data_IF_824564932112
#
_entry.id   IF_824564932112
#
_cell.length_a   1.000
_cell.length_b   1.000
_cell.length_c   1.000
_cell.angle_alpha   90.00
_cell.angle_beta   90.00
_cell.angle_gamma   90.00
#
_symmetry.space_group_name_H-M   'P 1'
#
loop_
_entity.id
_entity.type
_entity.pdbx_description
1 polymer ?
#
# COMPACT_ATOMS: atom_id res chain seq x y z
N UNK A 1 10.56 -11.84 -7.81
CA UNK A 1 10.26 -10.99 -6.55
C UNK A 1 10.89 -9.63 -6.64
N UNK A 2 9.63 -8.57 -6.51
CA UNK A 2 10.16 -6.90 -6.13
C UNK A 2 10.43 -6.80 -4.76
N UNK A 3 11.51 -6.09 -4.48
CA UNK A 3 11.74 -5.59 -3.17
C UNK A 3 11.60 -4.02 -2.76
N UNK A 4 11.60 -3.59 -1.69
CA UNK A 4 11.65 -2.05 -1.47
C UNK A 4 13.26 -1.46 -1.79
N UNK A 5 13.88 -0.22 -2.85
CA UNK A 5 14.80 0.01 -2.56
C UNK A 5 15.50 0.47 -1.78
N UNK A 6 14.79 1.05 -1.08
CA UNK A 6 15.48 1.53 0.60
C UNK A 6 15.28 0.34 1.25
N UNK A 7 15.34 -0.71 1.27
CA UNK A 7 16.15 -1.79 2.60
C UNK A 7 17.12 -1.66 2.44
N UNK A 8 18.00 -1.61 3.77
CA UNK A 8 19.34 -1.86 4.26
C UNK A 8 19.72 -3.26 3.87
N UNK A 9 20.96 -3.54 3.30
CA UNK A 9 21.68 -4.87 3.46
C UNK A 9 21.32 -6.05 4.41
N UNK A 10 20.70 -5.79 5.85
CA UNK A 10 20.26 -6.93 6.69
C UNK A 10 18.65 -6.91 6.01
N UNK A 11 17.90 -6.13 5.68
CA UNK A 11 16.69 -6.10 5.60
C UNK A 11 16.84 -6.82 4.20
N UNK A 12 17.61 -7.10 3.44
CA UNK A 12 17.06 -7.26 1.73
C UNK A 12 18.06 -8.81 2.10
N UNK A 13 18.91 -9.07 2.77
CA UNK A 13 19.75 -10.96 3.21
C UNK A 13 18.38 -11.43 3.47
N UNK A 14 17.34 -11.63 4.23
CA UNK A 14 16.33 -11.99 4.40
C UNK A 14 15.79 -12.73 3.23
N UNK A 15 14.78 -11.66 2.49
CA UNK A 15 14.24 -12.08 1.28
C UNK A 15 15.51 -12.43 0.27
N UNK A 16 16.37 -12.64 0.29
CA UNK A 16 17.20 -13.35 -0.96
C UNK A 16 17.64 -14.45 -0.68
N UNK A 17 17.86 -15.27 0.66
CA UNK A 17 18.45 -16.13 1.24
C UNK A 17 16.80 -16.85 0.90
N UNK A 18 15.49 -16.77 1.44
CA UNK A 18 14.40 -17.31 1.17
C UNK A 18 14.01 -17.21 -0.24
N UNK A 19 14.14 -16.61 -1.57
CA UNK A 19 13.80 -16.72 -2.45
C UNK A 19 14.97 -17.56 -3.18
N UNK A 20 16.17 -17.62 -2.81
CA UNK A 20 16.72 -18.02 -3.47
C UNK A 20 17.40 -17.42 -4.48
N UNK A 21 17.12 -15.92 -5.14
CA UNK A 21 17.05 -15.59 -6.56
C UNK A 21 18.42 -15.88 -7.21
N UNK A 22 18.13 -16.32 -8.27
CA UNK A 22 19.74 -16.28 -9.42
C UNK A 22 19.83 -15.07 -9.53
N UNK A 23 19.18 -14.15 -10.01
CA UNK A 23 19.36 -12.72 -10.66
C UNK A 23 18.74 -12.12 -9.70
N UNK A 24 19.57 -10.54 -9.57
CA UNK A 24 19.08 -9.39 -9.13
C UNK A 24 19.11 -8.28 -9.88
N UNK A 25 18.28 -7.59 -10.59
CA UNK A 25 18.29 -6.66 -11.23
C UNK A 25 18.00 -5.13 -10.36
N UNK A 26 19.00 -4.61 -10.25
CA UNK A 26 19.47 -3.12 -9.74
C UNK A 26 19.39 -1.94 -10.41
N UNK A 27 19.67 -0.52 -9.96
CA UNK A 27 20.29 0.28 -10.52
C UNK A 27 21.86 0.78 -9.49
N UNK A 28 22.87 1.02 -10.04
CA UNK A 28 23.78 1.51 -9.73
C UNK A 28 24.10 2.07 -8.47
N UNK A 29 23.04 3.35 -8.16
CA UNK A 29 23.06 3.68 -6.96
C UNK A 29 22.45 2.58 -5.53
N UNK A 30 22.10 1.36 -5.76
CA UNK A 30 21.94 0.68 -4.95
C UNK A 30 22.37 -0.73 -4.98
N UNK A 31 23.97 -0.66 -5.90
CA UNK A 31 24.48 -1.52 -5.81
C UNK A 31 26.20 -2.30 -5.10
N UNK A 32 26.23 -1.23 -4.05
CA UNK A 32 26.82 -1.67 -3.12
C UNK A 32 25.81 -2.47 -2.05
N UNK A 33 24.39 -1.73 -1.58
CA UNK A 33 23.64 -2.41 -0.47
C UNK A 33 23.65 -3.83 -1.05
N UNK A 34 23.02 -4.36 -2.20
CA UNK A 34 22.83 -5.13 -2.53
C UNK A 34 24.00 -6.59 -2.71
N UNK A 35 25.24 -5.84 -2.90
CA UNK A 35 26.62 -6.84 -3.00
C UNK A 35 26.49 -7.12 -1.32
N UNK A 36 26.36 -5.76 -0.65
CA UNK A 36 26.59 -6.54 1.17
C UNK A 36 25.49 -7.25 1.46
N UNK A 37 24.48 -7.23 1.17
CA UNK A 37 23.09 -8.11 1.05
C UNK A 37 23.31 -9.55 0.59
N UNK A 38 24.08 -9.51 -0.52
CA UNK A 38 24.28 -11.04 -1.37
C UNK A 38 25.51 -11.40 -0.43
N UNK A 39 26.21 -11.25 -0.06
CA UNK A 39 27.30 -11.71 0.45
C UNK A 39 26.62 -12.34 2.15
N UNK A 40 26.01 -11.32 2.47
CA UNK A 40 25.42 -11.65 3.98
C UNK A 40 24.75 -13.23 4.04
N UNK A 41 23.55 -13.27 2.91
CA UNK A 41 22.92 -13.99 2.28
C UNK A 41 23.41 -15.35 2.29
N UNK A 42 24.91 -15.25 1.76
CA UNK A 42 25.54 -16.58 1.50
C UNK A 42 24.74 -16.96 0.17
N UNK A 43 24.35 -16.36 -0.54
CA UNK A 43 23.89 -16.71 -1.84
C UNK A 43 24.93 -16.79 -3.34
N UNK A 44 24.47 -17.12 -4.04
CA UNK A 44 25.37 -17.18 -5.56
C UNK A 44 24.55 -16.18 -6.28
N UNK A 45 24.00 -15.33 -5.81
CA UNK A 45 22.60 -14.27 -6.96
C UNK A 45 23.68 -12.88 -7.97
N UNK A 46 23.59 -13.49 -9.39
CA UNK A 46 23.83 -12.85 -9.89
C UNK A 46 23.55 -11.47 -10.38
N UNK A 47 24.25 -10.04 -10.49
CA UNK A 47 23.83 -9.25 -10.43
C UNK A 47 23.45 -8.77 -11.79
N UNK A 48 22.58 -7.83 -11.89
CA UNK A 48 22.31 -7.42 -13.63
C UNK A 48 21.67 -5.93 -13.30
N UNK A 49 22.73 -5.08 -14.31
CA UNK A 49 22.47 -3.60 -13.81
C UNK A 49 22.06 -2.64 -14.73
N UNK A 50 20.59 -2.44 -14.20
CA UNK A 50 19.98 -1.12 -15.05
C UNK A 50 20.40 -0.09 -14.95
N UNK A 51 21.73 -0.06 -15.91
CA UNK A 51 21.83 1.41 -16.67
C UNK A 51 20.85 2.52 -17.07
N UNK A 52 20.52 3.21 -17.17
CA UNK A 52 19.48 3.98 -17.72
C UNK A 52 19.24 4.25 -19.35
N UNK A 53 18.50 3.24 -19.56
CA UNK A 53 18.34 3.09 -21.17
C UNK A 53 17.89 4.41 -22.00
N UNK A 54 17.57 5.39 -20.88
CA UNK A 54 16.49 6.13 -21.62
C UNK A 54 17.84 7.55 -21.63
N UNK A 55 19.21 7.20 -21.72
CA UNK A 55 20.47 8.04 -21.90
C UNK A 55 20.43 8.22 -23.57
N UNK A 56 20.00 6.81 -24.37
CA UNK A 56 20.61 6.68 -25.49
C UNK A 56 19.60 6.80 -26.31
N UNK A 57 18.34 7.29 -26.40
CA UNK A 57 16.86 7.92 -27.31
C UNK A 57 16.80 8.91 -27.25
N UNK A 58 16.44 9.50 -28.80
CA UNK A 58 16.17 10.71 -28.79
C UNK A 58 14.65 11.22 -28.04
N UNK A 59 13.84 10.32 -27.54
CA UNK A 59 13.23 10.46 -26.69
C UNK A 59 13.29 10.93 -24.81
N UNK A 60 14.37 10.60 -24.83
CA UNK A 60 14.93 11.16 -23.26
C UNK A 60 15.31 12.42 -23.25
N UNK A 61 15.88 12.89 -24.72
CA UNK A 61 15.81 14.44 -24.47
C UNK A 61 14.83 15.57 -24.54
N UNK A 62 13.75 14.82 -24.39
CA UNK A 62 11.81 15.43 -24.47
C UNK A 62 11.90 15.19 -23.11
N UNK A 63 12.28 14.28 -21.74
CA UNK A 63 12.18 14.76 -20.98
C UNK A 63 12.90 15.35 -19.81
N UNK A 64 14.40 15.23 -20.30
CA UNK A 64 15.34 16.40 -19.60
C UNK A 64 14.60 18.00 -19.67
N UNK A 65 13.93 18.18 -20.78
CA UNK A 65 13.55 19.58 -20.85
C UNK A 65 12.61 19.97 -19.33
N UNK A 66 12.05 18.54 -18.54
CA UNK A 66 11.18 19.32 -17.55
C UNK A 66 12.02 18.90 -16.01
N UNK A 67 13.21 19.08 -15.91
CA UNK A 67 14.00 19.78 -14.91
C UNK A 67 14.64 18.51 -14.18
N UNK A 68 14.64 16.97 -14.73
CA UNK A 68 15.83 15.81 -14.08
C UNK A 68 17.04 16.43 -14.49
N UNK A 69 17.72 16.61 -12.78
CA UNK A 69 19.05 16.92 -13.13
C UNK A 69 19.94 15.74 -12.79
N UNK A 70 20.68 15.87 -13.40
CA UNK A 70 21.46 14.42 -12.96
C UNK A 70 22.70 15.01 -12.10
N UNK A 71 23.18 14.19 -11.18
CA UNK A 71 24.12 13.96 -11.01
C UNK A 71 25.07 13.45 -11.55
N UNK A 72 25.80 14.23 -12.46
CA UNK A 72 27.10 13.47 -13.50
C UNK A 72 27.97 12.95 -12.47
N UNK A 73 28.42 12.70 -11.50
CA UNK A 73 29.49 12.06 -10.37
C UNK A 73 29.64 10.67 -10.14
N UNK A 74 28.32 10.16 -10.84
CA UNK A 74 28.10 8.74 -9.86
C UNK A 74 28.90 7.87 -10.90
N UNK A 75 28.76 8.31 -12.31
CA UNK A 75 29.71 7.58 -13.51
C UNK A 75 31.33 6.97 -13.33
N UNK A 76 32.31 8.01 -12.19
CA UNK A 76 33.26 7.26 -12.29
C UNK A 76 33.73 6.46 -10.93
N UNK A 77 33.01 6.01 -10.09
CA UNK A 77 33.23 5.38 -9.34
C UNK A 77 32.85 3.64 -9.30
N UNK A 78 32.21 3.46 -10.69
CA UNK A 78 31.50 2.31 -11.05
C UNK A 78 32.89 1.28 -11.45
N UNK A 79 34.06 1.77 -10.89
CA UNK A 79 35.12 1.21 -11.95
C UNK A 79 35.78 -0.35 -10.66
N UNK A 80 35.15 -0.50 -9.40
CA UNK A 80 35.74 -1.93 -8.63
C UNK A 80 34.61 -2.75 -8.35
N UNK A 81 33.62 -3.05 -9.23
CA UNK A 81 32.49 -3.86 -9.68
C UNK A 81 33.40 -5.24 -10.20
N UNK A 82 33.46 -6.11 -8.78
CA UNK A 82 33.53 -7.76 -9.47
C UNK A 82 32.76 -8.40 -10.71
N UNK A 83 33.42 -7.78 -12.04
CA UNK A 83 32.73 -7.83 -13.22
C UNK A 83 32.76 -9.61 -13.47
N UNK A 84 32.98 -10.40 -12.59
CA UNK A 84 32.84 -11.83 -12.35
C UNK A 84 31.08 -11.90 -12.38
N UNK A 85 30.71 -11.25 -11.71
CA UNK A 85 29.22 -11.37 -11.19
C UNK A 85 28.47 -10.59 -11.63
N UNK A 86 28.54 -9.48 -12.20
CA UNK A 86 27.71 -8.17 -12.54
C UNK A 86 27.88 -8.03 -14.26
N UNK A 87 26.63 -8.21 -14.69
CA UNK A 87 26.06 -7.97 -16.31
C UNK A 87 25.53 -6.73 -16.41
N UNK A 88 25.56 -6.04 -17.52
CA UNK A 88 24.99 -4.72 -17.61
C UNK A 88 23.17 -5.16 -18.34
N UNK A 89 22.07 -4.75 -18.24
CA UNK A 89 20.79 -5.30 -18.78
C UNK A 89 20.78 -4.43 -20.54
N UNK A 90 21.93 -3.40 -20.72
CA UNK A 90 22.01 -2.86 -22.06
C UNK A 90 22.93 -3.96 -23.36
N UNK A 91 23.69 -4.58 -22.78
CA UNK A 91 24.53 -5.58 -23.46
C UNK A 91 23.80 -6.97 -23.33
N UNK A 92 23.23 -7.35 -22.28
CA UNK A 92 22.23 -8.68 -22.62
C UNK A 92 21.39 -8.68 -23.22
N UNK A 93 20.64 -7.15 -23.48
CA UNK A 93 19.80 -6.67 -24.55
C UNK A 93 20.18 -7.00 -26.04
N UNK A 94 21.32 -6.20 -26.41
CA UNK A 94 21.82 -5.86 -27.59
C UNK A 94 22.96 -7.15 -28.61
N UNK A 95 23.15 -7.95 -26.94
CA UNK A 95 24.43 -8.51 -27.59
C UNK A 95 23.74 -10.04 -27.29
N UNK A 96 22.76 -10.56 -27.87
CA UNK A 96 22.33 -11.92 -27.75
C UNK A 96 23.74 -13.04 -27.93
N UNK A 97 23.91 -13.45 -26.79
CA UNK A 97 25.12 -14.73 -26.96
C UNK A 97 24.52 -16.23 -27.42
N UNK A 98 23.10 -16.10 -27.54
CA UNK A 98 22.41 -17.41 -27.80
C UNK A 98 21.61 -17.06 -29.16
N UNK A 99 21.67 -18.76 -30.10
CA UNK A 99 20.52 -18.75 -30.83
C UNK A 99 19.22 -18.42 -30.35
N UNK A 100 18.64 -17.81 -31.36
CA UNK A 100 17.39 -17.89 -31.07
C UNK A 100 16.19 -18.69 -30.31
N UNK A 101 16.33 -17.62 -28.60
CA UNK A 101 15.37 -18.43 -27.64
C UNK A 101 14.12 -18.41 -27.93
N UNK A 102 13.55 -19.67 -28.22
CA UNK A 102 12.29 -19.80 -28.06
C UNK A 102 11.24 -19.88 -27.16
N UNK A 103 11.09 -19.46 -26.42
CA UNK A 103 10.32 -19.85 -25.01
C UNK A 103 9.81 -21.04 -24.98
N UNK A 104 9.82 -21.83 -24.61
CA UNK A 104 8.58 -23.11 -24.54
C UNK A 104 7.92 -22.71 -22.84
N UNK A 105 6.56 -22.62 -23.30
CA UNK A 105 5.21 -22.41 -22.58
C UNK A 105 4.63 -24.00 -21.87
N UNK A 106 5.02 -24.57 -22.76
CA UNK A 106 4.91 -26.49 -22.36
C UNK A 106 4.73 -26.97 -21.20
N UNK A 107 6.13 -26.47 -20.20
CA UNK A 107 5.79 -26.64 -18.69
C UNK A 107 5.56 -26.64 -17.97
N UNK A 108 4.42 -24.93 -18.10
CA UNK A 108 4.24 -23.62 -17.18
C UNK A 108 2.86 -24.27 -16.39
N UNK A 109 2.88 -24.91 -15.17
CA UNK A 109 1.57 -25.43 -14.70
C UNK A 109 1.08 -24.34 -13.78
N UNK A 110 -0.03 -23.98 -14.05
CA UNK A 110 -1.08 -22.80 -13.74
C UNK A 110 -1.01 -22.48 -12.39
N UNK A 111 -0.37 -23.50 -11.19
CA UNK A 111 0.07 -23.86 -9.71
C UNK A 111 1.44 -23.18 -9.72
N UNK A 112 2.02 -23.48 -10.29
CA UNK A 112 3.40 -23.10 -10.40
C UNK A 112 3.75 -21.61 -9.65
N UNK A 113 4.46 -21.04 -9.04
CA UNK A 113 4.94 -19.69 -8.58
C UNK A 113 5.10 -19.13 -9.32
N UNK A 114 4.69 -17.78 -9.80
CA UNK A 114 4.60 -17.11 -10.66
C UNK A 114 5.70 -15.72 -9.64
N UNK A 115 5.26 -15.47 -8.64
CA UNK A 115 5.62 -14.33 -8.08
C UNK A 115 6.02 -14.46 -6.81
N UNK A 116 6.99 -14.12 -5.84
CA UNK A 116 7.32 -13.65 -4.59
C UNK A 116 6.96 -12.51 -3.95
N UNK A 117 6.01 -12.21 -3.07
CA UNK A 117 5.56 -10.94 -2.36
C UNK A 117 6.07 -10.80 -1.20
N UNK A 118 7.14 -9.79 -0.55
CA UNK A 118 7.29 -9.27 0.42
C UNK A 118 5.94 -8.48 1.20
N UNK A 119 5.51 -9.41 2.07
CA UNK A 119 4.68 -8.92 3.43
C UNK A 119 5.46 -7.61 4.14
N UNK A 120 4.50 -6.56 4.47
CA UNK A 120 4.88 -6.25 6.07
C UNK A 120 4.75 -6.90 7.15
N UNK A 121 5.44 -7.64 8.00
CA UNK A 121 5.30 -8.51 8.54
C UNK A 121 5.30 -7.32 9.69
N UNK A 122 3.98 -7.71 10.67
CA UNK A 122 3.33 -7.33 11.77
C UNK A 122 4.03 -7.53 13.19
N UNK A 123 5.02 -8.61 13.08
CA UNK A 123 5.23 -9.16 14.28
C UNK A 123 6.80 -9.87 14.27
N UNK A 124 8.08 -9.15 12.59
CA UNK A 124 8.67 -9.88 12.38
C UNK A 124 9.46 -9.63 11.61
N UNK A 125 10.05 -10.38 10.65
CA UNK A 125 10.92 -10.00 9.14
C UNK A 125 10.12 -10.28 8.34
N UNK A 126 10.05 -9.87 7.28
CA UNK A 126 9.33 -9.91 6.52
C UNK A 126 8.95 -11.14 5.46
N UNK A 127 7.91 -11.63 5.59
CA UNK A 127 7.10 -12.64 4.60
C UNK A 127 7.39 -13.21 3.64
N UNK A 128 7.97 -14.40 2.88
CA UNK A 128 7.45 -13.83 1.22
C UNK A 128 5.97 -14.98 0.63
N UNK A 129 5.08 -13.94 0.39
CA UNK A 129 4.15 -15.09 -0.24
C UNK A 129 4.39 -15.50 -0.91
N UNK A 130 3.89 -16.45 -1.69
CA UNK A 130 3.91 -17.40 -3.06
C UNK A 130 2.76 -17.03 -3.59
N UNK A 131 2.77 -16.22 -4.86
CA UNK A 131 1.51 -16.08 -5.79
C UNK A 131 1.98 -17.06 -7.37
N UNK A 132 0.86 -17.76 -7.57
CA UNK A 132 0.90 -19.03 -8.99
C UNK A 132 0.78 -18.07 -10.22
N UNK A 133 0.82 -18.42 -10.85
CA UNK A 133 0.21 -18.38 -12.55
C UNK A 133 -0.92 -17.83 -12.48
N UNK A 134 -2.10 -18.47 -11.87
CA UNK A 134 -3.30 -18.99 -11.78
C UNK A 134 -3.60 -17.77 -11.01
N UNK A 135 -2.99 -16.95 -10.16
CA UNK A 135 -3.67 -15.89 -8.90
C UNK A 135 -2.97 -15.08 -9.85
N UNK A 136 -2.40 -14.50 -10.70
CA UNK A 136 -1.93 -13.65 -10.98
C UNK A 136 -2.71 -13.48 -12.52
N UNK A 137 -3.21 -14.31 -13.10
CA UNK A 137 -3.59 -14.40 -13.96
C UNK A 137 -5.41 -14.09 -14.00
N UNK A 138 -5.73 -14.68 -12.82
CA UNK A 138 -7.37 -14.52 -12.70
C UNK A 138 -7.18 -12.75 -11.73
N UNK A 139 -6.44 -12.32 -11.12
CA UNK A 139 -6.23 -11.28 -10.21
C UNK A 139 -6.77 -10.02 -11.67
N UNK A 140 -5.44 -10.50 -12.39
CA UNK A 140 -5.42 -9.60 -14.13
C UNK A 140 -7.30 -9.27 -14.84
N UNK A 141 -7.53 -10.16 -14.40
CA UNK A 141 -8.63 -10.64 -15.34
C UNK A 141 -10.16 -10.16 -14.94
N UNK A 142 -9.79 -10.19 -13.37
CA UNK A 142 -11.04 -9.78 -12.39
C UNK A 142 -11.12 -8.42 -12.11
N UNK A 143 -10.00 -7.72 -12.42
CA UNK A 143 -9.29 -6.34 -12.22
C UNK A 143 -10.03 -5.61 -13.77
N UNK A 144 -9.69 -6.18 -14.97
CA UNK A 144 -9.68 -6.06 -16.13
C UNK A 144 -10.90 -5.80 -16.80
N UNK A 145 -11.88 -6.99 -16.53
CA UNK A 145 -13.28 -7.30 -17.05
C UNK A 145 -13.86 -6.16 -16.47
N UNK A 146 -13.64 -6.27 -15.46
CA UNK A 146 -14.22 -5.04 -14.09
C UNK A 146 -14.42 -3.69 -14.74
N UNK A 147 -13.49 -3.17 -14.94
CA UNK A 147 -13.31 -2.23 -15.88
C UNK A 147 -13.57 -1.87 -17.60
N UNK A 148 -14.08 -2.74 -17.97
CA UNK A 148 -14.85 -2.52 -19.29
C UNK A 148 -15.74 -1.76 -19.52
N UNK A 149 -15.72 -0.73 -20.97
CA UNK A 149 -17.05 0.19 -21.21
C UNK A 149 -16.73 1.45 -20.68
N UNK A 150 -15.72 1.94 -20.24
CA UNK A 150 -15.46 3.25 -20.30
C UNK A 150 -15.64 4.15 -21.11
N UNK A 151 -16.52 5.27 -21.05
CA UNK A 151 -16.40 6.32 -22.04
C UNK A 151 -15.90 7.25 -22.29
N UNK A 152 -14.35 6.71 -21.85
CA UNK A 152 -13.58 7.96 -22.05
C UNK A 152 -11.93 6.95 -22.44
N UNK A 153 -10.60 7.30 -22.90
CA UNK A 153 -9.62 7.11 -22.94
C UNK A 153 -9.25 6.63 -21.87
N UNK A 154 -8.23 5.39 -21.26
CA UNK A 154 -7.63 5.32 -20.26
C UNK A 154 -6.06 5.32 -20.65
N UNK A 155 -5.44 6.53 -19.87
CA UNK A 155 -4.55 7.07 -19.87
C UNK A 155 -3.84 6.73 -18.57
N UNK A 156 -3.34 5.89 -17.90
CA UNK A 156 -2.89 5.67 -16.92
C UNK A 156 -1.26 6.19 -16.08
N UNK A 157 -1.72 7.31 -15.25
CA UNK A 157 -0.24 7.45 -14.69
C UNK A 157 0.55 6.60 -13.01
N UNK A 158 1.02 5.94 -12.96
CA UNK A 158 1.75 5.33 -11.76
C UNK A 158 2.99 5.93 -11.57
N UNK A 159 2.73 5.82 -9.71
CA UNK A 159 3.76 6.58 -8.80
C UNK A 159 4.45 5.57 -7.49
N UNK A 160 3.37 4.62 -7.63
CA UNK A 160 3.10 3.73 -6.26
C UNK A 160 4.03 2.84 -6.50
N UNK A 161 4.82 2.30 -5.80
CA UNK A 161 5.73 1.45 -6.04
C UNK A 161 5.66 -0.10 -6.60
N UNK A 162 6.27 -0.56 -7.50
CA UNK A 162 6.09 -1.75 -8.57
C UNK A 162 6.38 -2.85 -7.49
N UNK A 163 7.03 -2.63 -6.33
CA UNK A 163 7.24 -4.04 -5.53
C UNK A 163 6.09 -4.20 -5.10
N UNK A 164 4.73 -3.51 -4.50
CA UNK A 164 3.56 -3.35 -3.46
C UNK A 164 2.45 -4.08 -4.50
N UNK A 165 2.15 -5.42 -4.10
CA UNK A 165 0.78 -5.84 -4.41
C UNK A 165 -0.14 -5.13 -5.05
N UNK A 166 -0.64 -4.03 -4.26
CA UNK A 166 -1.64 -2.76 -5.05
C UNK A 166 -0.96 -2.54 -5.74
N UNK A 167 0.13 -2.30 -6.50
CA UNK A 167 -0.02 -1.84 -8.18
C UNK A 167 0.94 -3.00 -8.67
N UNK A 168 1.20 -4.01 -8.28
CA UNK A 168 2.37 -4.68 -9.40
C UNK A 168 1.26 -5.54 -10.13
N UNK A 169 0.28 -5.93 -10.18
CA UNK A 169 -0.38 -6.77 -11.15
C UNK A 169 -1.24 -6.02 -12.06
N UNK A 170 -1.79 -4.46 -11.79
CA UNK A 170 -2.54 -3.80 -12.53
C UNK A 170 -1.35 -3.19 -13.29
N UNK A 171 -0.57 -2.59 -12.76
CA UNK A 171 0.89 -1.97 -13.67
C UNK A 171 1.88 -2.95 -14.72
N UNK A 172 1.94 -4.14 -14.40
CA UNK A 172 2.64 -4.92 -14.98
C UNK A 172 1.74 -5.42 -15.77
N UNK A 173 1.01 -6.24 -15.87
CA UNK A 173 0.27 -7.08 -16.72
C UNK A 173 -1.38 -6.92 -17.15
N UNK A 174 -2.00 -5.62 -16.64
CA UNK A 174 -3.01 -5.14 -16.87
C UNK A 174 -2.72 -4.11 -17.92
N UNK A 175 -1.54 -3.67 -17.96
CA UNK A 175 -1.25 -2.43 -18.76
C UNK A 175 -0.56 -2.71 -20.41
N UNK A 176 0.21 -4.51 -20.45
CA UNK A 176 0.46 -5.01 -21.37
C UNK A 176 -0.94 -5.54 -21.86
N UNK A 177 -1.98 -6.62 -20.90
CA UNK A 177 -2.90 -6.82 -21.92
C UNK A 177 -4.04 -6.02 -22.43
N UNK A 178 -4.19 -4.78 -21.34
CA UNK A 178 -5.51 -4.02 -22.14
C UNK A 178 -4.57 -2.93 -23.50
N UNK A 179 -3.06 -2.70 -23.54
CA UNK A 179 -2.94 -1.94 -24.51
C UNK A 179 -2.70 -0.84 -23.97
N UNK A 180 -3.42 0.02 -23.31
CA UNK A 180 -3.65 1.74 -23.00
C UNK A 180 -2.07 2.26 -22.63
N UNK A 181 -2.46 3.27 -22.83
CA UNK A 181 -1.12 4.34 -22.50
C UNK A 181 -1.00 4.24 -20.49
N UNK A 182 0.72 4.23 -20.52
CA UNK A 182 0.85 3.77 -19.00
C UNK A 182 1.90 4.72 -19.30
N UNK A 183 2.02 5.62 -18.04
CA UNK A 183 3.12 6.61 -17.64
C UNK A 183 3.86 6.22 -15.97
N UNK A 184 4.89 6.23 -15.85
CA UNK A 184 5.65 5.50 -14.46
C UNK A 184 6.92 6.67 -14.53
N UNK A 185 6.36 6.99 -12.62
CA UNK A 185 7.54 7.85 -11.90
C UNK A 185 8.42 6.74 -10.87
N UNK A 186 9.25 7.06 -10.76
CA UNK A 186 9.83 6.30 -9.41
C UNK A 186 9.43 6.56 -8.52
N UNK A 187 8.55 7.35 -7.91
CA UNK A 187 8.25 7.69 -6.54
C UNK A 187 7.06 8.84 -6.77
N UNK A 188 6.39 9.36 -5.75
CA UNK A 188 5.75 10.18 -5.61
C UNK A 188 6.26 11.57 -5.82
N UNK A 189 5.59 12.60 -6.40
CA UNK A 189 6.25 14.11 -6.12
C UNK A 189 5.50 14.93 -6.51
N UNK A 190 5.25 15.59 -5.29
CA UNK A 190 3.91 16.84 -5.36
C UNK A 190 3.87 17.55 -6.50
N UNK A 191 4.95 17.95 -7.05
CA UNK A 191 4.73 19.28 -7.80
C UNK A 191 4.90 18.19 -9.87
N UNK A 192 5.60 17.12 -9.46
CA UNK A 192 5.44 16.85 -10.98
C UNK A 192 4.50 15.69 -11.02
N UNK A 193 3.78 15.19 -10.43
CA UNK A 193 2.79 14.46 -10.57
C UNK A 193 1.44 15.39 -10.91
N UNK A 194 0.85 16.06 -10.70
CA UNK A 194 0.00 17.23 -10.95
C UNK A 194 0.46 17.18 -12.67
N UNK A 195 2.07 18.16 -13.27
CA UNK A 195 2.18 18.03 -14.12
C UNK A 195 2.10 17.23 -15.37
N UNK A 196 2.66 16.10 -14.71
CA UNK A 196 2.35 14.47 -15.43
C UNK A 196 0.85 14.94 -16.14
N UNK A 197 -0.16 14.60 -14.68
CA UNK A 197 -1.47 14.34 -15.12
C UNK A 197 -2.29 15.32 -16.15
N UNK A 198 -1.60 16.81 -15.95
CA UNK A 198 -2.17 17.80 -17.52
C UNK A 198 -1.37 17.18 -18.95
N UNK A 199 0.09 17.25 -18.46
CA UNK A 199 1.01 17.23 -19.71
C UNK A 199 0.38 16.14 -20.96
N UNK A 200 0.36 14.70 -20.24
CA UNK A 200 -0.40 13.64 -20.57
C UNK A 200 -1.46 13.23 -20.55
N UNK A 201 -2.74 14.10 -20.08
CA UNK A 201 -4.15 14.21 -20.15
C UNK A 201 -4.00 12.66 -19.13
N UNK A 202 -3.49 12.36 -18.22
CA UNK A 202 -3.53 11.08 -17.12
C UNK A 202 -5.57 11.29 -17.03
N UNK A 203 -6.37 10.12 -17.36
CA UNK A 203 -7.21 9.70 -16.98
C UNK A 203 -7.64 9.18 -15.71
N UNK A 204 -6.27 8.50 -15.27
CA UNK A 204 -7.02 7.38 -14.31
C UNK A 204 -5.25 7.07 -13.71
N UNK A 205 -5.33 7.19 -11.87
CA UNK A 205 -4.26 6.54 -11.03
C UNK A 205 -4.92 6.10 -9.79
N UNK A 206 -3.86 4.80 -9.68
CA UNK A 206 -3.94 4.56 -8.03
C UNK A 206 -2.59 5.38 -7.34
N UNK A 207 -4.01 6.19 -6.07
CA UNK A 207 -2.93 6.72 -5.47
C UNK A 207 -3.55 6.65 -3.39
N UNK A 208 -2.77 6.31 -2.95
CA UNK A 208 -2.63 6.40 -1.32
C UNK A 208 -3.50 7.48 -0.83
N UNK A 209 -4.30 7.50 -0.01
CA UNK A 209 -5.06 8.49 0.66
C UNK A 209 -4.33 9.79 1.11
N UNK A 210 -2.84 9.69 1.71
CA UNK A 210 -1.96 10.88 1.63
C UNK A 210 -1.56 11.61 0.33
N UNK A 211 -1.47 10.51 -0.83
CA UNK A 211 -1.46 11.67 -1.31
C UNK A 211 -2.66 12.28 -2.45
N UNK A 212 -3.92 11.98 -1.88
CA UNK A 212 -5.47 12.33 -2.10
C UNK A 212 -5.46 13.86 -1.51
N UNK A 213 -4.84 13.62 -0.10
CA UNK A 213 -4.71 14.84 0.61
C UNK A 213 -3.52 15.74 0.32
N UNK A 214 -2.61 15.50 -0.18
CA UNK A 214 -1.42 16.20 -0.65
C UNK A 214 -2.64 17.06 -2.18
N UNK A 215 -2.83 16.74 -2.88
CA UNK A 215 -3.32 16.88 -4.06
C UNK A 215 -4.52 17.98 -3.75
N UNK A 216 -5.36 17.72 -2.57
CA UNK A 216 -6.24 18.50 -2.21
C UNK A 216 -5.95 19.57 -1.63
N UNK A 217 -5.11 19.51 -0.84
CA UNK A 217 -4.50 20.45 -0.42
C UNK A 217 -3.49 21.57 -1.05
N UNK A 218 -2.57 21.23 -1.91
CA UNK A 218 -2.00 21.95 -2.74
C UNK A 218 -2.66 22.73 -4.03
N UNK A 219 -3.75 24.21 -3.44
CA UNK A 219 -4.03 24.44 -4.34
C UNK A 219 -3.47 24.77 -5.98
N UNK A 220 -2.42 24.55 -5.73
CA UNK A 220 -1.21 25.06 -7.49
C UNK A 220 -1.73 23.74 -8.24
N UNK A 221 -1.65 22.31 -7.76
CA UNK A 221 -2.36 21.53 -8.37
C UNK A 221 -3.65 21.42 -8.81
N UNK A 222 -4.86 22.11 -8.45
CA UNK A 222 -5.92 22.27 -8.66
C UNK A 222 -6.04 22.51 -10.00
N UNK A 223 -6.00 23.19 -10.63
CA UNK A 223 -5.84 23.40 -12.21
C UNK A 223 -5.54 22.13 -13.25
N UNK A 224 -4.03 21.60 -13.06
CA UNK A 224 -3.72 20.50 -13.40
C UNK A 224 -4.13 19.13 -13.20
N UNK A 225 -4.68 19.14 -12.40
CA UNK A 225 -5.23 17.31 -12.33
C UNK A 225 -7.26 17.37 -12.57
N UNK A 226 -7.49 18.50 -13.77
CA UNK A 226 -8.77 18.41 -13.82
C UNK A 226 -9.07 16.73 -14.88
N UNK A 227 -7.99 16.53 -15.45
CA UNK A 227 -8.54 15.23 -16.81
C UNK A 227 -8.75 14.41 -16.13
N UNK A 228 -8.77 13.98 -14.40
CA UNK A 228 -8.78 12.60 -13.93
C UNK A 228 -10.33 12.37 -14.28
N UNK A 229 -10.11 11.09 -14.27
CA UNK A 229 -11.61 10.47 -14.44
C UNK A 229 -11.96 9.01 -13.62
N UNK A 230 -10.79 8.73 -13.06
CA UNK A 230 -11.19 7.70 -12.03
C UNK A 230 -9.89 7.45 -11.51
N UNK A 231 -10.09 7.79 -10.12
CA UNK A 231 -8.69 7.98 -9.03
C UNK A 231 -8.97 6.25 -8.23
N UNK A 232 -8.37 5.30 -8.09
CA UNK A 232 -8.03 4.01 -7.28
C UNK A 232 -7.28 4.25 -6.05
N UNK A 233 -8.35 3.94 -5.08
CA UNK A 233 -7.14 4.75 -3.41
C UNK A 233 -7.20 3.04 -2.66
N UNK A 234 -6.22 3.18 -2.06
CA UNK A 234 -6.07 2.22 -1.23
C UNK A 234 -5.01 1.78 0.00
N UNK A 235 -5.01 0.74 0.52
CA UNK A 235 -3.84 0.48 1.23
C UNK A 235 -3.68 1.22 2.69
N UNK A 236 -4.79 2.12 3.00
CA UNK A 236 -5.17 2.97 4.27
C UNK A 236 -6.74 3.69 3.87
N UNK A 237 -7.34 3.61 5.06
CA UNK A 237 -9.04 3.77 5.25
C UNK A 237 -8.71 5.26 4.50
N UNK A 238 -9.73 5.30 3.58
CA UNK A 238 -10.16 7.05 3.16
C UNK A 238 -11.31 7.74 4.07
N UNK A 239 -10.84 8.52 4.53
CA UNK A 239 -12.53 9.21 5.64
C UNK A 239 -12.90 10.14 4.61
N UNK A 240 -14.06 10.61 4.49
CA UNK A 240 -15.22 10.55 3.92
C UNK A 240 -14.78 12.36 3.64
N UNK A 241 -14.79 13.34 5.13
CA UNK A 241 -14.21 14.28 5.03
C UNK A 241 -12.70 14.43 3.65
N UNK A 242 -11.83 13.69 3.37
CA UNK A 242 -10.68 14.06 2.83
C UNK A 242 -11.62 13.82 1.20
N UNK A 243 -12.24 12.26 1.53
CA UNK A 243 -12.72 12.10 -0.27
C UNK A 243 -13.23 13.18 -0.63
N UNK A 244 -14.20 14.11 0.15
CA UNK A 244 -15.28 15.28 -0.24
C UNK A 244 -14.39 16.51 -0.61
N UNK A 245 -13.02 16.44 0.29
CA UNK A 245 -12.36 17.70 0.08
C UNK A 245 -11.30 17.36 -1.28
N UNK A 246 -11.43 16.30 -1.54
CA UNK A 246 -10.38 16.12 -2.75
C UNK A 246 -11.64 16.04 -4.20
N UNK A 247 -12.76 15.72 -4.25
CA UNK A 247 -13.30 15.92 -5.24
C UNK A 247 -14.01 17.53 -5.07
N UNK A 248 -14.13 18.51 -4.02
CA UNK A 248 -14.60 19.58 -4.20
C UNK A 248 -13.74 20.55 -4.87
N UNK A 249 -12.35 20.11 -5.49
CA UNK A 249 -11.30 20.86 -6.16
C UNK A 249 -11.82 20.80 -7.62
N UNK A 250 -12.44 19.77 -8.21
CA UNK A 250 -12.84 20.01 -9.62
C UNK A 250 -13.87 20.61 -9.80
N UNK A 251 -14.07 21.37 -11.36
CA UNK A 251 -14.94 22.28 -11.10
C UNK A 251 -15.88 22.07 -12.64
N UNK A 252 -15.80 20.97 -13.26
CA UNK A 252 -16.71 20.42 -13.98
C UNK A 252 -16.95 19.45 -13.68
N UNK A 253 -16.32 17.69 -13.86
CA UNK A 253 -16.80 16.77 -13.57
C UNK A 253 -15.73 16.22 -12.54
N UNK A 254 -16.13 15.62 -11.72
CA UNK A 254 -15.12 15.33 -10.43
C UNK A 254 -15.10 13.64 -10.62
N UNK A 255 -14.34 13.32 -10.49
CA UNK A 255 -13.26 12.00 -11.03
C UNK A 255 -14.68 10.74 -10.21
N UNK A 256 -14.37 9.76 -10.30
CA UNK A 256 -14.80 9.14 -9.43
C UNK A 256 -13.85 8.32 -8.31
N UNK A 257 -13.76 8.28 -7.04
CA UNK A 257 -12.40 7.94 -6.08
C UNK A 257 -13.36 6.31 -5.72
N UNK A 258 -12.53 5.67 -5.96
CA UNK A 258 -12.80 3.73 -6.01
C UNK A 258 -12.07 3.41 -4.92
N UNK A 259 -12.28 3.29 -3.80
CA UNK A 259 -11.74 2.40 -2.81
C UNK A 259 -11.62 0.46 -3.20
N UNK A 260 -10.64 0.38 -3.11
CA UNK A 260 -9.91 -0.97 -3.00
C UNK A 260 -9.63 -1.83 -1.59
N UNK A 261 -9.61 -2.64 -1.26
CA UNK A 261 -9.35 -3.94 -0.17
C UNK A 261 -8.64 -4.58 -0.31
N UNK A 262 -7.77 -5.02 0.01
CA UNK A 262 -7.11 -6.34 -0.56
C UNK A 262 -5.84 -6.38 0.09
N UNK A 263 -4.76 -7.55 0.29
CA UNK A 263 -3.52 -7.61 0.88
C UNK A 263 -2.56 -8.79 -0.48
N UNK A 264 -1.42 -8.38 0.44
CA UNK A 264 -0.23 -9.13 -0.45
C UNK A 264 -0.75 -10.34 -0.64
N UNK A 265 -1.22 -11.24 0.14
CA UNK A 265 -1.59 -12.47 -0.16
C UNK A 265 -2.60 -13.15 -0.60
N UNK A 266 -3.26 -11.94 -1.22
CA UNK A 266 -4.81 -12.53 -2.31
C UNK A 266 -5.01 -11.26 -3.41
N UNK A 267 -3.79 -10.12 -3.76
CA UNK A 267 -4.70 -9.05 -4.39
C UNK A 267 -5.93 -8.20 -3.78
N UNK A 268 -6.31 -7.80 -4.96
CA UNK A 268 -7.17 -7.35 -4.41
C UNK A 268 -8.96 -8.17 -4.41
N UNK A 269 -9.48 -7.83 -3.04
CA UNK A 269 -10.56 -8.28 -2.68
C UNK A 269 -11.76 -7.64 -3.60
N UNK A 270 -11.87 -6.30 -2.92
CA UNK A 270 -12.69 -5.68 -3.72
C UNK A 270 -12.54 -4.66 -4.22
N UNK A 271 -13.23 -3.98 -5.24
CA UNK A 271 -13.58 -2.87 -5.89
C UNK A 271 -14.67 -2.83 -6.90
N UNK A 272 -15.24 -1.03 -7.10
CA UNK A 272 -16.38 -0.55 -8.01
C UNK A 272 -16.00 -0.79 -9.22
N UNK A 273 -17.41 -1.52 -9.96
CA UNK A 273 -17.40 -1.60 -11.45
C UNK A 273 -17.41 -0.57 -11.74
N UNK A 274 -17.05 -0.21 -13.33
CA UNK A 274 -17.56 1.66 -13.55
C UNK A 274 -18.68 0.49 -14.47
N UNK A 275 -19.75 1.76 -14.41
CA UNK A 275 -19.59 3.25 -13.90
C UNK A 275 -20.17 3.74 -12.36
N UNK A 276 -20.00 2.59 -11.43
CA UNK A 276 -20.95 2.70 -9.97
C UNK A 276 -19.71 3.47 -9.30
N UNK A 277 -19.94 4.27 -8.64
CA UNK A 277 -19.73 5.62 -7.58
C UNK A 277 -20.32 5.46 -6.44
N UNK A 278 -19.35 5.52 -5.56
CA UNK A 278 -20.17 4.90 -4.01
C UNK A 278 -19.69 5.97 -3.09
N UNK A 279 -20.02 6.45 -2.32
CA UNK A 279 -19.56 7.58 -1.32
C UNK A 279 -20.01 6.80 0.42
N UNK A 280 -20.73 5.45 0.26
CA UNK A 280 -21.10 5.37 1.67
C UNK A 280 -19.85 5.04 2.67
N UNK A 281 -18.69 5.02 2.26
CA UNK A 281 -17.51 4.50 3.26
C UNK A 281 -17.07 2.88 2.36
N UNK A 282 -17.87 2.47 1.70
CA UNK A 282 -17.34 0.99 1.72
C UNK A 282 -15.89 0.74 0.79
N UNK A 283 -15.15 -0.42 0.73
CA UNK A 283 -13.95 -0.82 -0.07
C UNK A 283 -14.45 -1.41 -1.18
N UNK A 284 -15.78 -1.21 -1.46
CA UNK A 284 -15.96 -2.14 -2.84
C UNK A 284 -16.93 -3.29 -2.64
N UNK A 285 -17.61 -4.21 -3.96
CA UNK A 285 -17.72 -5.74 -4.10
C UNK A 285 -16.85 -6.32 -4.58
N UNK A 286 -17.02 -7.68 -3.67
CA UNK A 286 -15.88 -8.78 -3.86
C UNK A 286 -15.79 -8.62 -5.59
N UNK A 287 -14.55 -9.28 -6.26
CA UNK A 287 -14.27 -8.60 -7.45
C UNK A 287 -14.54 -10.14 -7.79
N UNK A 288 -14.96 -10.26 -9.12
CA UNK A 288 -15.36 -11.59 -9.57
C UNK A 288 -14.89 -12.77 -9.14
N UNK A 289 -15.17 -14.09 -8.80
CA UNK A 289 -14.72 -15.02 -7.84
C UNK A 289 -14.11 -15.29 -6.82
N UNK A 290 -14.32 -14.07 -6.23
CA UNK A 290 -13.94 -13.79 -4.55
C UNK A 290 -15.13 -13.85 -4.08
N UNK A 291 -15.04 -15.13 -2.90
CA UNK A 291 -15.98 -14.98 -1.79
C UNK A 291 -15.69 -14.12 -0.47
N UNK A 292 -16.44 -13.55 0.35
CA UNK A 292 -16.13 -13.07 1.51
C UNK A 292 -17.00 -13.57 2.38
N UNK A 293 -16.79 -13.75 3.93
CA UNK A 293 -17.48 -13.83 4.80
C UNK A 293 -16.95 -13.39 6.09
N UNK A 294 -17.61 -13.25 7.08
CA UNK A 294 -17.95 -12.70 8.42
C UNK A 294 -17.44 -13.62 9.31
N UNK A 295 -16.63 -13.98 10.10
CA UNK A 295 -16.51 -14.75 11.25
C UNK A 295 -17.02 -13.53 12.45
N UNK A 296 -18.06 -14.21 13.16
CA UNK A 296 -18.68 -13.39 14.42
C UNK A 296 -18.38 -13.99 15.86
N UNK A 297 -17.73 -15.18 16.12
CA UNK A 297 -16.58 -15.34 17.35
C UNK A 297 -16.32 -14.41 18.06
N UNK A 298 -15.68 -13.30 17.72
CA UNK A 298 -14.96 -12.13 18.55
C UNK A 298 -15.75 -10.37 17.83
N UNK A 299 -16.97 -10.71 17.52
CA UNK A 299 -17.57 -9.81 16.93
C UNK A 299 -17.57 -8.48 17.99
N UNK A 300 -17.54 -7.35 17.40
CA UNK A 300 -17.81 -5.87 17.45
C UNK A 300 -19.12 -4.97 17.02
N UNK A 301 -19.67 -4.80 18.35
CA UNK A 301 -20.58 -3.92 18.21
C UNK A 301 -20.42 -2.72 17.71
N UNK A 302 -20.84 -2.10 16.61
CA UNK A 302 -20.55 -0.40 15.93
C UNK A 302 -21.41 0.39 16.81
N UNK A 303 -21.12 1.59 16.89
CA UNK A 303 -21.74 2.75 17.50
C UNK A 303 -23.99 2.86 17.02
N UNK A 304 -23.64 2.68 15.79
CA UNK A 304 -25.04 2.22 14.60
C UNK A 304 -25.34 1.25 15.35
N UNK A 305 -24.91 0.10 15.91
CA UNK A 305 -25.97 -1.49 16.27
C UNK A 305 -25.17 -2.58 15.49
N UNK A 306 -24.69 -1.71 14.39
CA UNK A 306 -23.88 -3.54 13.47
C UNK A 306 -23.50 -3.84 13.76
N UNK A 307 -22.90 -5.14 13.85
CA UNK A 307 -22.00 -6.03 13.95
C UNK A 307 -20.92 -6.29 13.08
N UNK A 308 -20.00 -6.35 13.35
CA UNK A 308 -19.08 -6.33 12.75
C UNK A 308 -17.85 -7.73 13.10
N UNK A 309 -17.22 -8.41 12.55
CA UNK A 309 -16.29 -9.81 12.66
C UNK A 309 -15.16 -9.79 12.13
N UNK A 310 -14.16 -11.02 11.89
CA UNK A 310 -13.27 -10.76 11.44
C UNK A 310 -13.32 -10.95 9.96
N UNK A 311 -12.82 -10.34 9.00
CA UNK A 311 -13.05 -10.74 7.66
C UNK A 311 -11.74 -12.14 7.18
N UNK A 312 -12.97 -13.40 6.26
CA UNK A 312 -12.37 -14.11 5.36
C UNK A 312 -12.73 -13.78 3.99
N UNK A 313 -11.41 -14.58 3.10
CA UNK A 313 -11.78 -14.33 1.72
C UNK A 313 -11.31 -15.81 1.34
N UNK A 314 -11.87 -16.12 0.45
CA UNK A 314 -11.73 -17.40 -0.50
C UNK A 314 -11.99 -16.85 -2.20
N UNK A 315 -10.65 -17.38 -2.85
CA UNK A 315 -10.84 -17.21 -4.16
C UNK A 315 -9.72 -17.51 -5.23
N UNK A 316 -9.76 -17.29 -6.13
CA UNK A 316 -8.21 -18.19 -7.27
C UNK A 316 -7.01 -17.29 -7.01
N UNK A 317 -7.15 -15.84 -6.81
CA UNK A 317 -6.15 -15.31 -6.51
C UNK A 317 -4.85 -15.33 -5.01
N UNK A 318 -5.84 -16.35 -4.53
CA UNK A 318 -5.03 -16.26 -2.85
C UNK A 318 -3.48 -17.34 -3.29
N UNK A 319 -2.97 -16.37 -2.25
CA UNK A 319 -1.60 -17.44 -2.06
C UNK A 319 -0.95 -19.19 -2.32
N UNK A 320 -0.27 -19.57 -2.11
CA UNK A 320 -0.24 -21.02 -1.93
C UNK A 320 0.24 -21.29 -0.70
N UNK A 321 0.89 -20.10 0.36
CA UNK A 321 1.95 -20.26 1.00
C UNK A 321 2.67 -19.01 1.54
N UNK A 322 3.64 -19.05 2.41
CA UNK A 322 4.34 -18.13 3.21
C UNK A 322 5.96 -19.11 2.65
N UNK A 323 6.85 -18.88 2.18
CA UNK A 323 7.95 -19.24 1.66
C UNK A 323 8.27 -20.16 2.70
N UNK A 324 9.43 -20.91 3.40
CA UNK A 324 9.99 -20.97 4.09
C UNK A 324 8.76 -21.13 5.67
N UNK A 325 8.11 -20.40 6.12
CA UNK A 325 7.00 -20.70 6.88
C UNK A 325 5.61 -21.18 7.07
N UNK A 326 5.54 -22.85 6.99
CA UNK A 326 4.59 -23.69 6.94
C UNK A 326 3.38 -23.16 8.49
N UNK A 327 4.04 -23.10 9.56
CA UNK A 327 3.55 -22.49 10.56
C UNK A 327 2.11 -21.32 10.45
N UNK A 328 3.06 -19.93 9.99
CA UNK A 328 2.30 -19.02 9.62
C UNK A 328 1.30 -19.21 7.90
N UNK A 329 1.73 -20.04 7.17
CA UNK A 329 0.91 -20.23 6.36
C UNK A 329 -0.39 -20.96 6.85
N UNK A 330 -0.70 -21.93 7.87
CA UNK A 330 -1.57 -22.69 8.77
C UNK A 330 -2.63 -21.92 9.01
N UNK A 331 -1.94 -20.77 9.83
CA UNK A 331 -2.30 -19.68 10.86
C UNK A 331 -3.39 -18.79 9.88
N UNK A 332 -3.01 -18.43 8.29
CA UNK A 332 -3.57 -17.37 7.51
C UNK A 332 -4.40 -18.17 6.37
N UNK A 333 -4.14 -19.42 6.18
CA UNK A 333 -5.24 -20.55 4.99
C UNK A 333 -5.63 -21.40 6.14
N UNK A 334 -6.96 -20.99 6.43
CA UNK A 334 -7.87 -22.25 7.33
C UNK A 334 -9.28 -22.53 6.01
N UNK A 335 -8.95 -23.89 6.18
CA UNK A 335 -9.94 -24.81 5.20
C UNK A 335 -10.21 -24.03 4.08
N UNK A 336 -8.97 -23.23 3.20
CA UNK A 336 -9.45 -22.81 2.15
C UNK A 336 -9.56 -21.42 2.24
N UNK A 337 -10.09 -20.85 3.40
CA UNK A 337 -9.91 -19.42 3.52
C UNK A 337 -8.73 -18.97 4.08
N UNK A 338 -8.78 -17.35 3.52
CA UNK A 338 -7.83 -16.71 3.95
C UNK A 338 -8.17 -15.58 4.79
N UNK A 339 -7.51 -15.94 6.13
CA UNK A 339 -7.56 -14.82 7.27
C UNK A 339 -7.08 -13.15 6.95
N UNK A 340 -7.99 -12.63 7.02
CA UNK A 340 -7.44 -11.32 6.74
C UNK A 340 -6.75 -10.58 8.01
N UNK A 341 -6.82 -10.95 8.86
CA UNK A 341 -6.76 -9.61 10.06
C UNK A 341 -7.74 -8.75 10.30
N UNK A 342 -8.67 -8.24 9.23
CA UNK A 342 -9.23 -7.29 9.06
C UNK A 342 -10.46 -7.02 9.88
N UNK A 343 -11.15 -6.13 10.56
CA UNK A 343 -12.27 -6.72 11.03
C UNK A 343 -13.76 -6.02 10.43
N UNK A 344 -14.48 -6.37 9.68
CA UNK A 344 -15.25 -5.65 8.62
C UNK A 344 -16.76 -5.87 8.97
N UNK A 345 -17.40 -5.88 7.95
CA UNK A 345 -18.98 -6.11 7.54
C UNK A 345 -19.44 -6.29 6.54
N UNK A 346 -20.10 -7.18 5.68
CA UNK A 346 -21.27 -6.79 4.74
C UNK A 346 -22.46 -6.74 4.76
N UNK A 347 -22.63 -5.66 3.90
CA UNK A 347 -24.34 -4.94 3.64
C UNK A 347 -24.50 -4.41 2.51
N UNK A 348 -25.49 -5.01 1.94
CA UNK A 348 -25.72 -4.94 0.33
C UNK A 348 -24.81 -5.39 -0.48
N UNK A 349 -24.19 -6.27 -0.11
CA UNK A 349 -22.93 -6.77 -1.30
C UNK A 349 -22.20 -6.16 -1.38
N UNK A 350 -21.75 -4.84 -0.39
CA UNK A 350 -20.47 -4.36 -0.42
C UNK A 350 -19.81 -4.59 0.77
N UNK A 351 -18.49 -4.64 1.02
CA UNK A 351 -17.98 -4.99 2.18
C UNK A 351 -17.43 -3.35 2.67
N UNK A 352 -17.13 -3.49 4.21
CA UNK A 352 -16.91 -2.38 5.11
C UNK A 352 -15.66 -2.50 6.15
N UNK A 353 -14.72 -2.05 5.82
CA UNK A 353 -13.72 -2.44 6.85
C UNK A 353 -13.55 -1.40 7.82
N UNK A 354 -13.57 -2.13 9.14
CA UNK A 354 -13.67 -1.24 10.25
C UNK A 354 -12.27 -1.28 11.20
N UNK A 355 -11.92 -2.24 11.18
CA UNK A 355 -10.33 -1.77 12.03
C UNK A 355 -9.42 -3.04 11.36
N UNK A 356 -8.23 -3.13 11.65
CA UNK A 356 -7.46 -4.45 12.08
C UNK A 356 -7.52 -4.76 13.21
N UNK A 357 -7.94 -6.63 13.59
CA UNK A 357 -8.08 -7.95 14.92
C UNK A 357 -7.20 -6.84 15.70
N UNK A 358 -5.87 -6.90 15.36
CA UNK A 358 -4.55 -7.03 16.27
C UNK A 358 -4.22 -5.24 16.56
N UNK A 359 -5.09 -3.86 16.20
CA UNK A 359 -4.97 -2.88 16.68
C UNK A 359 -6.17 -2.94 17.17
N UNK A 360 -6.97 -3.26 17.55
CA UNK A 360 -8.26 -3.41 18.50
C UNK A 360 -7.85 -2.87 19.97
N UNK A 361 -8.07 -2.06 20.91
CA UNK A 361 -7.72 -1.88 21.96
C UNK A 361 -8.92 -2.38 22.81
N UNK A 362 -8.35 -3.06 23.82
CA UNK A 362 -9.31 -4.18 24.86
C UNK A 362 -9.73 -3.08 25.79
N UNK A 363 -10.51 -2.09 25.87
CA UNK A 363 -10.82 -1.63 27.73
C UNK A 363 -12.03 -2.32 28.07
N UNK A 364 -11.37 -2.34 29.24
CA UNK A 364 -12.18 -3.36 29.86
C UNK A 364 -13.09 -4.12 29.39
N UNK A 365 -12.69 -5.36 29.15
CA UNK A 365 -13.09 -6.22 27.98
C UNK A 365 -14.07 -5.60 27.31
N UNK A 366 -14.29 -4.66 26.40
CA UNK A 366 -14.88 -4.40 25.64
C UNK A 366 -13.64 -3.88 24.38
N UNK A 367 -13.93 -3.83 22.94
CA UNK A 367 -13.13 -4.19 22.07
C UNK A 367 -13.16 -2.53 21.41
N UNK A 368 -12.34 -1.71 21.67
CA UNK A 368 -12.48 -0.26 20.76
C UNK A 368 -11.58 -0.44 19.35
N UNK A 369 -11.86 0.45 17.86
CA UNK A 369 -11.63 0.33 17.31
C UNK A 369 -10.56 1.30 17.17
N UNK A 370 -9.51 1.46 16.92
CA UNK A 370 -8.62 3.11 16.52
C UNK A 370 -8.93 4.10 15.44
N UNK A 371 -9.40 2.97 14.73
CA UNK A 371 -10.17 4.31 13.77
C UNK A 371 -11.26 4.81 13.80
N UNK A 372 -12.23 3.81 14.48
CA UNK A 372 -13.35 4.95 14.90
C UNK A 372 -12.85 5.97 15.81
N UNK A 373 -12.34 5.89 16.64
CA UNK A 373 -11.62 7.28 17.51
C UNK A 373 -10.90 7.60 16.27
N UNK A 374 -9.64 7.72 15.95
CA UNK A 374 -9.43 8.45 14.64
C UNK A 374 -10.62 9.14 13.46
N UNK A 375 -11.47 8.52 13.18
CA UNK A 375 -12.22 8.89 12.59
C UNK A 375 -13.14 10.42 13.54
N UNK A 376 -13.52 9.91 14.23
CA UNK A 376 -14.37 11.19 15.30
C UNK A 376 -13.49 11.93 15.65
N UNK A 377 -12.80 11.57 15.88
CA UNK A 377 -11.68 12.81 16.31
C UNK A 377 -11.08 13.83 15.08
N UNK A 378 -11.19 13.50 14.10
CA UNK A 378 -10.42 14.06 12.63
C UNK A 378 -12.20 15.13 12.16
N UNK A 379 -13.38 14.64 12.67
CA UNK A 379 -14.32 15.69 12.97
C UNK A 379 -14.15 16.83 13.54
N UNK A 380 -13.39 17.05 14.52
CA UNK A 380 -13.11 18.12 15.83
C UNK A 380 -12.82 19.12 15.15
N UNK A 381 -13.05 20.32 15.44
CA UNK A 381 -12.65 21.58 14.94
C UNK A 381 -10.92 21.86 15.82
N UNK A 382 -9.74 22.21 14.92
CA UNK A 382 -8.59 22.34 15.46
C UNK A 382 -7.88 20.66 15.06
N UNK A 383 -8.40 20.09 14.41
CA UNK A 383 -7.72 18.78 14.15
C UNK A 383 -7.08 19.03 13.02
N UNK A 384 -6.00 18.36 12.90
CA UNK A 384 -5.30 17.99 11.48
C UNK A 384 -5.14 17.08 11.44
N UNK A 385 -4.49 15.86 11.96
CA UNK A 385 -4.24 14.57 11.64
C UNK A 385 -4.35 14.10 13.13
N UNK A 386 -4.36 12.61 12.92
CA UNK A 386 -4.99 11.79 14.50
C UNK A 386 -4.59 10.31 14.37
N UNK A 387 -3.68 9.83 15.43
CA UNK A 387 -3.35 8.50 15.18
C UNK A 387 -3.50 7.54 16.65
N UNK A 388 -4.54 6.85 16.71
CA UNK A 388 -4.76 5.74 18.24
C UNK A 388 -4.13 4.88 18.26
N UNK A 389 -3.61 4.42 19.12
CA UNK A 389 -2.79 3.22 19.85
C UNK A 389 -3.62 3.25 21.05
N UNK A 390 -3.22 1.72 21.59
CA UNK A 390 -3.62 0.77 22.96
C UNK A 390 -2.34 0.89 23.44
N UNK A 391 -2.29 1.44 24.42
CA UNK A 391 -1.26 1.52 25.45
C UNK A 391 -1.64 0.70 26.88
N UNK A 392 -0.73 -0.10 27.40
CA UNK A 392 -1.08 -1.35 28.57
C UNK A 392 -1.44 -2.70 28.24
N UNK A 393 -1.90 -3.52 28.91
CA UNK A 393 -1.49 -4.88 28.73
C UNK A 393 -3.00 -4.78 29.81
N UNK A 394 -3.67 -6.27 28.87
CA UNK A 394 -4.64 -6.77 29.82
C UNK A 394 -5.84 -5.62 30.10
N UNK A 395 -6.20 -5.64 31.39
CA UNK A 395 -7.44 -4.71 32.27
C UNK A 395 -6.80 -3.28 31.86
N UNK A 396 -5.59 -2.86 32.18
CA UNK A 396 -5.17 -1.55 31.73
C UNK A 396 -4.83 -0.99 30.75
N UNK A 397 -4.95 -1.59 29.37
CA UNK A 397 -5.42 -1.07 28.14
C UNK A 397 -6.57 -0.30 27.88
N UNK A 398 -5.55 1.02 27.51
CA UNK A 398 -6.57 2.13 26.86
C UNK A 398 -6.15 2.93 25.61
N UNK A 399 -6.91 3.56 25.26
CA UNK A 399 -6.48 4.66 24.12
C UNK A 399 -5.45 5.86 24.08
N UNK A 400 -4.55 6.01 23.36
CA UNK A 400 -4.00 7.35 23.51
C UNK A 400 -3.72 7.46 22.12
N UNK A 401 -4.42 8.80 21.94
CA UNK A 401 -4.67 9.41 20.58
C UNK A 401 -3.23 10.54 20.55
N UNK A 402 -2.88 10.47 19.25
CA UNK A 402 -1.67 11.71 19.52
C UNK A 402 -2.62 12.48 17.93
N UNK A 403 -2.61 13.29 18.73
CA UNK A 403 -3.44 14.93 17.17
C UNK A 403 -2.38 15.79 17.08
N UNK A 404 -2.24 15.84 15.65
CA UNK A 404 -2.10 16.92 15.05
C UNK A 404 -2.70 18.15 15.30
N UNK A 405 -2.49 19.47 15.46
CA UNK A 405 -3.50 20.43 15.90
C UNK A 405 -3.13 21.64 14.58
N UNK A 406 -3.83 21.84 13.77
CA UNK A 406 -3.83 23.52 13.24
C UNK A 406 -3.79 24.16 13.84
N UNK A 407 -3.63 24.48 15.31
CA UNK A 407 -3.36 26.12 16.07
C UNK A 407 -3.45 24.96 17.51
N UNK A 408 -2.78 26.29 18.34
CA UNK A 408 -2.46 25.21 19.87
C UNK A 408 -4.49 26.14 20.96
N UNK A 409 -5.55 26.30 20.52
CA UNK A 409 -7.17 26.29 20.54
C UNK A 409 -7.16 25.44 21.42
N UNK A 410 -7.39 24.14 19.99
CA UNK A 410 -7.53 22.86 20.69
C UNK A 410 -7.09 21.91 21.81
N UNK A 411 -7.92 21.99 22.76
CA UNK A 411 -7.49 21.26 23.87
C UNK A 411 -8.27 19.72 24.23
N UNK A 412 -7.00 19.22 25.20
CA UNK A 412 -7.97 17.43 25.41
C UNK A 412 -9.09 17.53 25.57
N UNK A 413 -9.92 18.52 26.27
CA UNK A 413 -11.31 18.49 26.88
C UNK A 413 -12.08 18.80 25.77
N UNK A 414 -11.71 19.58 24.72
CA UNK A 414 -13.07 19.61 23.80
C UNK A 414 -12.85 18.63 22.93
N UNK A 415 -11.70 17.70 22.61
CA UNK A 415 -11.42 16.77 22.37
C UNK A 415 -12.05 15.37 22.90
N UNK A 416 -12.37 15.50 24.54
CA UNK A 416 -13.21 14.83 24.86
C UNK A 416 -14.56 14.79 24.90
N UNK A 417 -14.79 16.37 25.12
CA UNK A 417 -16.63 16.21 24.79
C UNK A 417 -16.88 16.13 23.71
N UNK A 418 -16.11 16.48 22.38
CA UNK A 418 -16.55 15.61 21.27
C UNK A 418 -16.45 14.40 20.80
N UNK A 419 -16.00 13.98 21.18
CA UNK A 419 -16.17 12.13 21.41
C UNK A 419 -17.38 11.81 21.84
N UNK A 420 -17.63 11.98 23.31
CA UNK A 420 -18.59 11.97 24.22
C UNK A 420 -19.98 12.30 23.24
N UNK A 421 -20.31 13.11 22.45
CA UNK A 421 -21.23 13.75 21.69
C UNK A 421 -21.46 12.54 20.32
N UNK A 422 -20.07 11.40 20.42
CA UNK A 422 -20.21 10.91 18.81
C UNK A 422 -20.58 9.59 18.77
N UNK A 423 -19.70 9.27 20.53
CA UNK A 423 -19.72 7.82 20.71
C UNK A 423 -19.85 7.25 22.03
N UNK A 424 -20.12 6.19 22.27
CA UNK A 424 -20.31 5.20 23.33
C UNK A 424 -19.01 5.71 24.32
N UNK A 425 -19.57 6.22 25.51
CA UNK A 425 -19.08 6.54 26.81
C UNK A 425 -17.71 5.70 27.26
N UNK A 426 -17.40 4.63 27.03
CA UNK A 426 -16.87 3.16 27.49
C UNK A 426 -15.13 3.36 26.18
N UNK A 427 -15.70 3.86 25.13
CA UNK A 427 -15.28 4.06 24.34
C UNK A 427 -14.00 5.46 24.27
N UNK A 428 -14.53 6.58 24.98
CA UNK A 428 -13.73 7.89 25.33
C UNK A 428 -13.41 7.36 27.11
N UNK A 429 -13.93 7.32 27.80
CA UNK A 429 -13.51 7.59 29.08
C UNK A 429 -12.38 7.47 29.43
N UNK A 430 -11.41 6.69 28.71
CA UNK A 430 -10.07 6.13 28.90
C UNK A 430 -8.97 6.55 28.28
N UNK A 431 -9.28 7.61 27.03
CA UNK A 431 -8.82 8.07 25.76
C UNK A 431 -7.89 9.14 26.38
N UNK A 432 -6.64 9.01 26.34
CA UNK A 432 -5.65 9.81 26.24
C UNK A 432 -4.95 10.88 25.36
N UNK A 433 -4.99 12.24 25.77
CA UNK A 433 -4.52 12.78 24.09
C UNK A 433 -3.34 13.04 24.69
N UNK A 434 -2.31 13.35 23.35
CA UNK A 434 -1.12 14.15 22.99
C UNK A 434 -0.90 14.29 21.98
N UNK A 435 -0.56 15.95 21.83
CA UNK A 435 -0.52 16.71 21.42
C UNK A 435 0.98 16.34 20.18
N UNK A 436 1.11 16.25 19.62
CA UNK A 436 2.37 16.17 18.32
C UNK A 436 2.65 17.01 17.16
N UNK A 437 4.16 17.20 16.44
CA UNK A 437 4.30 18.00 15.30
C UNK A 437 4.05 16.64 14.34
N UNK A 438 4.08 15.82 14.71
CA UNK A 438 3.99 15.17 13.41
C UNK A 438 3.69 13.54 13.35
N UNK A 439 2.96 12.99 12.55
CA UNK A 439 2.17 11.60 12.69
C UNK A 439 3.20 10.38 11.92
N UNK A 440 3.86 9.67 12.42
CA UNK A 440 4.89 8.94 11.64
C UNK A 440 3.98 7.64 10.91
N UNK A 441 4.14 7.57 9.49
CA UNK A 441 3.59 7.41 8.26
C UNK A 441 4.32 6.13 7.53
N UNK A 442 3.85 4.89 6.94
CA UNK A 442 4.88 4.87 5.57
C UNK A 442 4.41 5.69 4.32
N UNK A 443 5.93 5.43 3.64
CA UNK A 443 5.21 6.41 2.26
C UNK A 443 4.03 5.77 1.08
N UNK A 444 3.54 4.30 1.86
CA UNK A 444 2.22 4.47 1.34
C UNK A 444 1.08 4.99 2.49
N UNK A 445 1.25 5.90 3.09
CA UNK A 445 0.49 6.84 4.14
C UNK A 445 0.13 5.49 5.85
N UNK A 446 0.24 4.25 5.51
CA UNK A 446 0.07 4.04 6.76
C UNK A 446 0.56 4.36 7.78
N UNK A 447 -0.09 4.70 8.98
CA UNK A 447 0.39 4.75 10.63
C UNK A 447 1.72 3.99 10.91
N UNK A 448 2.64 4.72 11.40
CA UNK A 448 3.50 3.66 11.70
C UNK A 448 3.25 3.13 13.60
N UNK A 449 2.22 2.54 13.51
CA UNK A 449 1.87 2.40 14.98
C UNK A 449 2.51 1.72 16.37
N UNK A 450 3.92 1.17 15.53
CA UNK A 450 5.00 0.51 16.45
C UNK A 450 5.65 1.59 16.88
N UNK A 451 6.35 2.49 16.03
CA UNK A 451 6.84 3.77 16.40
C UNK A 451 6.28 4.50 17.52
N UNK A 452 4.65 5.24 17.32
CA UNK A 452 3.94 5.80 18.45
C UNK A 452 3.89 4.67 19.68
N UNK A 453 3.90 3.52 19.79
CA UNK A 453 4.17 2.78 20.88
C UNK A 453 5.30 2.70 21.92
N UNK A 454 6.58 2.80 20.81
CA UNK A 454 7.72 3.27 21.37
C UNK A 454 7.96 4.76 22.34
N UNK A 455 7.19 5.46 21.36
CA UNK A 455 7.48 6.71 22.47
C UNK A 455 6.93 6.68 23.29
N UNK A 456 5.81 6.23 23.85
CA UNK A 456 4.93 6.15 25.42
C UNK A 456 5.98 5.37 25.93
N UNK A 457 6.47 4.25 25.53
CA UNK A 457 7.46 3.72 26.37
C UNK A 457 8.76 4.38 27.07
N UNK A 458 9.55 5.17 26.73
CA UNK A 458 10.50 5.78 26.41
C UNK A 458 10.21 6.80 28.09
N UNK A 459 9.00 7.94 27.60
CA UNK A 459 8.55 8.72 28.10
C UNK A 459 7.80 8.12 29.86
N UNK A 460 7.59 6.85 29.53
CA UNK A 460 7.04 5.92 30.71
C UNK A 460 8.34 5.66 31.80
N UNK A 461 9.42 5.38 31.34
CA UNK A 461 11.18 5.50 32.05
C UNK A 461 11.26 6.68 32.94
N UNK A 462 11.33 8.08 32.51
CA UNK A 462 11.52 8.75 33.11
C UNK A 462 11.06 9.54 34.15
N UNK A 463 9.36 9.16 34.09
CA UNK A 463 8.94 9.57 35.45
C UNK A 463 9.14 8.75 36.68
N UNK A 464 9.85 7.51 36.72
CA UNK A 464 9.52 6.75 37.51
C UNK A 464 11.25 6.96 38.26
N UNK A 465 11.71 8.03 38.06
CA UNK A 465 13.18 8.21 38.54
C UNK A 465 13.12 10.06 39.30
N UNK A 466 11.92 10.26 39.39
CA UNK A 466 11.63 11.72 39.70
C UNK A 466 10.30 11.29 41.12
#
# INVERSE_FOLDING_TARGET
>A
MGTNPSYTPTELEHPLRLSNAKYLITSSEHLASVQAAIEAAGTKTEIILFADLLHSTPQAKTLHAHGYTEDEQVGAELLKVDSARTRNLHDLLTNPSSPEFTPSFACVQSDSTAALMPTSGTTGLPKLAALSYRALIWESKAIADNDSEKCYSVRRLYFTPIFHSLSAPVMLINTLRLGYPAYFMRRFDAHLVPQMIRDYRITETIAPPPVLLNLASNTDSHALIQSLKTVYTGGAPLAPELRQKFLNIFQLLPPRVVQIWGMTEGGWFTTFKYPENDASGSVGRPVPGCEITVDCNNAIQLSDGRIAGELYMRGPSIMTEYIGAPEATSDTLINGWLRTGDIGYVHDGKVYVVDRAKDLIKVNCWQVSPTELESALLKSPGVEDVAVIGVGHGVDEHPVAFVLRTDNKCTAQDLRQHLYQTLARYKVVYCVFRFVDSIPKTASGKILRRELKQSVGAVGQTRRQE
#
